data_IF_897061755675
#
_entry.id   IF_897061755675
#
_cell.length_a   1.000
_cell.length_b   1.000
_cell.length_c   1.000
_cell.angle_alpha   90.00
_cell.angle_beta   90.00
_cell.angle_gamma   90.00
#
_symmetry.space_group_name_H-M   'P 1'
#
loop_
_entity.id
_entity.type
_entity.pdbx_description
1 polymer ?
#
# COMPACT_ATOMS: atom_id res chain seq x y z
N UNK A 1 3.43 16.36 -20.30
CA UNK A 1 2.89 16.27 -19.48
C UNK A 1 2.70 15.27 -19.33
N UNK A 2 2.26 13.73 -18.59
CA UNK A 2 1.63 12.51 -18.54
C UNK A 2 0.45 12.62 -17.86
N UNK A 3 -0.75 12.54 -19.06
CA UNK A 3 -1.80 12.97 -18.72
C UNK A 3 -2.39 11.34 -17.78
N UNK A 4 -2.52 11.91 -16.63
CA UNK A 4 -2.41 10.87 -15.80
C UNK A 4 -4.18 10.56 -15.69
N UNK A 5 -4.64 9.84 -16.09
CA UNK A 5 -5.84 9.64 -15.76
C UNK A 5 -6.70 10.00 -14.71
N UNK A 6 -7.55 10.81 -14.73
CA UNK A 6 -8.30 11.91 -13.81
C UNK A 6 -9.15 10.63 -13.05
N UNK A 7 -9.33 9.51 -13.20
CA UNK A 7 -10.30 8.69 -12.69
C UNK A 7 -9.49 7.53 -11.73
N UNK A 8 -10.15 7.83 -10.49
CA UNK A 8 -9.81 7.25 -8.65
C UNK A 8 -9.79 5.68 -9.22
N UNK A 9 -10.79 5.05 -10.21
CA UNK A 9 -11.93 4.00 -10.17
C UNK A 9 -10.36 3.28 -11.47
N UNK A 10 -9.95 3.68 -11.73
CA UNK A 10 -9.06 2.85 -13.54
C UNK A 10 -7.19 3.05 -12.08
N UNK A 11 -7.39 4.05 -11.51
CA UNK A 11 -5.96 4.00 -10.44
C UNK A 11 -6.14 3.15 -9.36
N UNK A 12 -7.74 2.70 -9.03
CA UNK A 12 -7.73 1.11 -8.41
C UNK A 12 -7.35 -0.07 -9.06
N UNK A 13 -8.18 -0.15 -10.40
CA UNK A 13 -8.08 -1.39 -10.76
C UNK A 13 -6.24 -1.74 -11.47
N UNK A 14 -5.89 -0.89 -11.59
CA UNK A 14 -4.38 -0.40 -11.96
C UNK A 14 -3.72 -1.19 -10.83
N UNK A 15 -3.79 -0.35 -9.33
CA UNK A 15 -3.08 -0.86 -8.38
C UNK A 15 -3.24 -2.14 -7.94
N UNK A 16 -4.72 -2.80 -8.36
CA UNK A 16 -5.60 -3.79 -7.38
C UNK A 16 -4.62 -4.88 -8.37
N UNK A 17 -4.39 -4.69 -9.86
CA UNK A 17 -3.81 -6.00 -10.97
C UNK A 17 -2.36 -5.81 -10.58
N UNK A 18 -1.47 -4.39 -10.09
CA UNK A 18 -0.08 -5.22 -9.54
C UNK A 18 0.01 -5.41 -8.42
N UNK A 19 -1.12 -5.13 -7.29
CA UNK A 19 -1.14 -5.79 -6.08
C UNK A 19 -0.56 -7.45 -6.20
N UNK A 20 -1.68 -7.88 -7.05
CA UNK A 20 -1.90 -9.25 -7.48
C UNK A 20 -0.89 -10.20 -8.04
N UNK A 21 0.03 -8.95 -8.57
CA UNK A 21 1.76 -9.63 -9.05
C UNK A 21 2.44 -9.57 -8.30
N UNK A 22 2.60 -8.61 -6.88
CA UNK A 22 3.39 -8.51 -6.33
C UNK A 22 3.47 -9.07 -5.08
N UNK A 23 2.40 -9.18 -4.68
CA UNK A 23 1.51 -10.23 -3.12
C UNK A 23 0.68 -11.39 -3.03
N UNK A 24 0.70 -12.45 -2.14
CA UNK A 24 0.62 -13.41 -1.84
C UNK A 24 -1.19 -12.81 -1.32
N UNK A 25 -2.01 -13.78 -1.83
CA UNK A 25 -3.27 -13.57 -1.70
C UNK A 25 -3.88 -13.15 -0.71
N UNK A 26 -3.39 -13.91 0.79
CA UNK A 26 -3.55 -13.35 2.09
C UNK A 26 -2.17 -13.17 2.90
N UNK A 27 -1.99 -12.65 3.80
CA UNK A 27 -1.39 -12.47 4.88
C UNK A 27 -0.14 -14.01 5.61
N UNK A 28 -1.50 -14.69 5.87
CA UNK A 28 -1.55 -16.18 6.32
C UNK A 28 -1.91 -16.83 6.23
N UNK A 29 -2.16 -18.22 5.97
CA UNK A 29 -3.35 -19.16 6.11
C UNK A 29 -4.51 -18.87 6.93
N UNK A 30 -4.13 -18.43 8.31
CA UNK A 30 -4.99 -18.26 9.22
C UNK A 30 -5.86 -17.14 9.69
N UNK A 31 -5.83 -16.17 8.76
CA UNK A 31 -5.88 -14.59 8.93
C UNK A 31 -7.57 -15.10 8.39
N UNK A 32 -8.23 -13.41 8.72
CA UNK A 32 -9.48 -13.80 8.09
C UNK A 32 -9.34 -13.34 7.03
N UNK A 33 -10.02 -14.04 6.17
CA UNK A 33 -9.73 -14.08 4.59
C UNK A 33 -10.63 -13.27 4.18
N UNK A 34 -11.29 -11.90 4.74
CA UNK A 34 -11.96 -10.96 4.46
C UNK A 34 -11.50 -9.86 3.03
N UNK A 35 -10.45 -9.88 2.87
CA UNK A 35 -9.72 -9.04 2.73
C UNK A 35 -8.34 -9.53 1.82
N UNK A 36 -8.04 -9.69 0.38
CA UNK A 36 -6.38 -9.77 -0.02
C UNK A 36 -5.64 -8.76 0.31
N UNK A 37 -4.41 -8.72 0.21
CA UNK A 37 -3.34 -8.33 0.58
C UNK A 37 -3.30 -6.73 -0.80
N UNK A 38 -3.81 -7.32 -2.14
CA UNK A 38 -4.13 -6.54 -3.21
C UNK A 38 -5.19 -5.37 -3.08
N UNK A 39 -6.25 -6.02 -2.39
CA UNK A 39 -7.05 -5.17 -2.09
C UNK A 39 -6.78 -4.24 -1.61
N UNK A 40 -5.98 -4.43 -0.27
CA UNK A 40 -5.50 -3.69 0.68
C UNK A 40 -4.42 -2.60 0.08
N UNK A 41 -3.48 -3.11 -0.92
CA UNK A 41 -2.93 -2.16 -1.48
C UNK A 41 -3.54 -1.51 -2.19
N UNK A 42 -3.87 -1.59 -3.28
CA UNK A 42 -5.26 -0.86 -3.87
C UNK A 42 -5.87 0.39 -3.11
N UNK A 43 -6.73 0.19 -1.85
CA UNK A 43 -7.08 1.20 -1.17
C UNK A 43 -6.33 1.91 -0.58
N UNK A 44 -4.72 1.73 -0.19
CA UNK A 44 -3.80 2.39 0.13
C UNK A 44 -3.22 3.33 -0.77
N UNK A 45 -2.73 2.62 -1.76
CA UNK A 45 -2.77 3.49 -2.99
C UNK A 45 -4.07 4.71 -3.26
N UNK A 46 -5.19 4.13 -3.04
CA UNK A 46 -6.12 5.57 -3.24
C UNK A 46 -6.50 6.43 -2.06
N UNK A 47 -5.61 6.04 -1.33
CA UNK A 47 -5.62 7.19 0.27
C UNK A 47 -4.40 7.75 0.11
N UNK A 48 -3.29 7.60 -0.90
CA UNK A 48 -2.42 8.41 -1.32
C UNK A 48 -3.00 9.72 -2.55
N UNK A 49 -3.78 8.84 -3.40
CA UNK A 49 -4.15 9.51 -4.81
C UNK A 49 -4.97 10.46 -4.44
N UNK A 50 -5.83 10.58 -3.62
CA UNK A 50 -7.23 11.00 -2.81
C UNK A 50 -6.55 12.04 -1.94
N UNK A 51 -5.68 12.10 -1.38
CA UNK A 51 -4.94 12.87 -0.45
C UNK A 51 -5.71 12.99 1.26
N UNK A 52 -6.09 11.50 0.98
CA UNK A 52 -7.35 11.52 2.38
C UNK A 52 -6.48 10.79 3.60
N UNK A 53 -6.94 10.44 4.61
CA UNK A 53 -6.44 9.69 5.53
C UNK A 53 -7.73 8.33 5.80
N UNK A 54 -7.27 7.47 6.81
CA UNK A 54 -7.69 5.75 6.63
C UNK A 54 -9.19 6.52 6.96
N UNK A 55 -10.19 7.28 7.85
CA UNK A 55 -11.00 7.14 7.87
C UNK A 55 -11.66 7.85 6.57
N UNK A 56 -11.75 8.90 6.21
CA UNK A 56 -12.04 9.46 5.14
C UNK A 56 -12.17 8.62 3.60
N UNK A 57 -11.07 7.66 3.32
CA UNK A 57 -10.99 6.41 2.64
C UNK A 57 -11.87 5.40 3.09
N UNK A 58 -11.91 5.35 4.13
CA UNK A 58 -13.75 4.17 4.38
C UNK A 58 -14.82 5.43 4.38
N UNK A 59 -15.13 5.85 4.44
CA UNK A 59 -16.14 6.87 4.22
C UNK A 59 -16.64 6.93 2.63
N UNK A 60 -15.48 7.43 1.79
CA UNK A 60 -15.39 7.77 0.52
C UNK A 60 -15.92 5.81 -0.14
N UNK A 61 -15.37 5.01 0.40
CA UNK A 61 -15.40 3.55 -0.28
C UNK A 61 -16.77 3.10 0.02
N UNK A 62 -17.00 3.44 1.52
CA UNK A 62 -19.19 3.18 1.17
C UNK A 62 -19.76 3.88 1.40
N UNK A 63 -19.62 4.85 0.01
CA UNK A 63 -20.44 5.81 -0.59
C UNK A 63 -20.20 4.94 -2.11
N UNK A 64 -19.12 4.89 -2.68
CA UNK A 64 -18.59 4.97 -3.66
C UNK A 64 -18.73 3.25 -4.10
N UNK A 65 -20.02 2.94 -4.67
CA UNK A 65 -20.68 1.57 -5.21
C UNK A 65 -19.57 1.37 -6.33
N UNK A 66 -19.24 1.46 -7.64
CA UNK A 66 -18.55 1.56 -8.56
C UNK A 66 -16.73 1.16 -8.13
N UNK A 67 -16.76 1.97 -7.02
CA UNK A 67 -15.26 1.66 -6.53
C UNK A 67 -15.01 0.41 -6.27
N UNK A 68 -15.85 -0.22 -5.33
CA UNK A 68 -16.27 -1.50 -4.08
C UNK A 68 -16.32 -2.67 -5.74
N UNK A 69 -17.06 -2.16 -6.52
CA UNK A 69 -17.58 -3.45 -7.45
C UNK A 69 -15.94 -3.35 -8.34
N UNK A 70 -15.20 -2.55 -8.57
CA UNK A 70 -13.82 -2.23 -9.49
C UNK A 70 -13.13 -3.28 -8.74
N UNK A 71 -12.56 -3.19 -7.07
CA UNK A 71 -12.19 -3.88 -6.16
C UNK A 71 -12.23 -4.96 -5.81
N UNK A 72 -13.46 -5.50 -5.97
CA UNK A 72 -14.14 -6.42 -5.53
C UNK A 72 -14.44 -6.91 -4.49
N UNK A 73 -14.35 -5.33 -3.56
CA UNK A 73 -15.19 -5.76 -1.81
C UNK A 73 -16.61 -6.27 -1.49
N UNK A 74 -16.15 -7.28 -0.96
CA UNK A 74 -17.73 -7.53 0.02
C UNK A 74 -18.09 -7.30 0.76
N UNK A 75 -17.43 -6.02 1.20
CA UNK A 75 -17.55 -5.37 2.49
C UNK A 75 -16.40 -3.85 2.28
N UNK A 76 -16.85 -3.28 3.64
CA UNK A 76 -15.94 -1.92 4.08
C UNK A 76 -14.69 -2.38 4.61
N UNK A 77 -13.38 -2.25 4.32
CA UNK A 77 -12.46 -2.21 5.44
C UNK A 77 -12.71 -1.45 6.23
N UNK A 78 -12.71 -1.86 7.71
CA UNK A 78 -12.13 -0.44 8.92
C UNK A 78 -11.00 -0.32 8.51
N UNK A 79 -10.66 0.98 9.75
CA UNK A 79 -9.40 2.09 9.22
C UNK A 79 -8.48 1.51 9.42
N UNK A 80 -8.36 0.52 10.86
CA UNK A 80 -7.51 -0.32 11.82
C UNK A 80 -6.86 -1.13 10.36
N UNK A 81 -7.92 -1.91 9.92
CA UNK A 81 -7.55 -2.92 8.76
C UNK A 81 -6.74 -2.05 7.51
N UNK A 82 -6.90 -0.67 7.46
CA UNK A 82 -5.77 -0.17 6.26
C UNK A 82 -4.63 -0.06 7.09
N UNK A 83 -4.97 0.64 8.43
CA UNK A 83 -3.75 1.13 9.21
C UNK A 83 -2.47 -0.34 9.34
N UNK A 84 -2.84 -1.63 9.78
CA UNK A 84 -2.44 -2.58 9.77
C UNK A 84 -1.57 -2.82 8.11
N UNK A 85 -2.45 -3.06 7.13
CA UNK A 85 -2.13 -3.06 6.20
C UNK A 85 -0.95 -2.28 5.43
N UNK A 86 -1.01 -0.99 5.70
CA UNK A 86 0.08 -0.02 5.42
C UNK A 86 1.50 -0.56 5.82
N UNK A 87 1.38 -0.97 7.24
CA UNK A 87 2.72 -1.23 8.20
C UNK A 87 2.90 -2.47 7.82
N UNK A 88 2.44 -3.53 7.28
CA UNK A 88 2.79 -4.39 5.96
C UNK A 88 3.07 -4.27 4.70
N UNK A 89 2.48 -3.81 4.03
CA UNK A 89 2.79 -3.82 2.76
C UNK A 89 3.78 -2.58 2.54
N UNK A 90 3.47 -1.56 2.96
CA UNK A 90 4.55 -0.57 2.59
C UNK A 90 5.19 0.34 4.06
N UNK A 91 6.22 -0.35 4.39
CA UNK A 91 6.47 0.06 5.75
C UNK A 91 7.82 0.99 5.46
N UNK A 92 8.35 1.51 4.40
CA UNK A 92 8.97 2.84 4.05
C UNK A 92 8.24 3.88 3.93
N UNK A 93 6.59 3.48 3.40
CA UNK A 93 5.61 4.55 3.15
C UNK A 93 5.40 5.55 4.80
N UNK A 94 5.29 4.31 5.72
CA UNK A 94 4.73 4.74 6.69
C UNK A 94 5.45 5.38 7.82
N UNK A 95 6.81 5.24 7.37
CA UNK A 95 8.19 5.25 8.21
C UNK A 95 8.17 7.36 8.34
N UNK A 96 7.77 7.82 7.22
CA UNK A 96 7.93 9.22 7.09
C UNK A 96 9.52 8.93 6.09
N UNK A 97 9.61 8.50 5.02
CA UNK A 97 10.47 8.82 3.59
C UNK A 97 11.87 9.03 4.69
N UNK A 98 12.15 8.13 4.92
CA UNK A 98 13.94 7.66 5.43
C UNK A 98 14.39 8.03 4.14
N UNK A 99 15.16 9.33 4.25
CA UNK A 99 16.67 9.41 4.02
C UNK A 99 17.40 8.44 4.16
N UNK A 100 17.98 7.39 3.07
CA UNK A 100 18.48 6.64 3.32
C UNK A 100 20.14 7.12 3.13
N UNK A 101 20.64 7.13 4.02
CA UNK A 101 21.95 7.74 4.64
C UNK A 101 22.86 6.36 4.16
N UNK A 102 23.87 6.74 3.30
CA UNK A 102 23.90 4.92 2.59
C UNK A 102 25.06 4.80 4.19
N UNK A 103 24.94 3.58 5.15
CA UNK A 103 25.92 3.24 5.75
C UNK A 103 27.26 2.40 5.10
N UNK A 104 27.89 3.95 5.56
CA UNK A 104 29.55 3.83 5.23
C UNK A 104 29.95 2.49 6.09
N UNK A 105 30.27 1.53 5.66
CA UNK A 105 31.19 0.27 6.37
C UNK A 105 31.97 0.79 6.04
N UNK A 106 32.74 1.50 7.46
CA UNK A 106 34.51 1.41 7.51
C UNK A 106 34.77 0.16 7.73
N UNK A 107 35.41 -0.91 7.00
CA UNK A 107 36.18 -2.10 7.00
C UNK A 107 37.70 -1.81 5.95
N UNK A 108 38.04 -1.62 6.67
CA UNK A 108 39.42 -1.91 6.72
C UNK A 108 40.60 -1.61 5.81
N UNK A 109 41.68 -1.14 5.70
CA UNK A 109 43.19 -1.25 5.11
C UNK A 109 43.69 -0.31 5.27
N UNK A 110 45.41 -0.34 4.90
CA UNK A 110 46.04 -2.15 5.70
C UNK A 110 47.56 -1.10 6.60
N UNK A 111 47.96 -1.95 6.90
CA UNK A 111 49.73 -1.78 7.71
C UNK A 111 50.58 -1.11 7.12
N UNK A 112 50.75 -0.08 8.03
CA UNK A 112 52.55 0.16 8.39
C UNK A 112 53.70 -1.14 8.19
N UNK A 113 54.78 -0.57 7.91
CA UNK A 113 56.00 -1.39 7.83
C UNK A 113 56.88 -0.29 8.24
N UNK A 114 57.67 -1.11 9.18
CA UNK A 114 59.12 -0.21 9.64
C UNK A 114 60.03 -1.20 9.45
#
# INVERSE_FOLDING_TARGET
>A
MRSMTKSAVRVAREALAAGRRTFPAYGSRTSRHDFTQAQLFALLTLRQFLRTDYRGLVTLVAEWGELRKALGLRKVPHYSTLAYAARRLLPEAEKGGSSTTPRWSSSGGPGLPA
#
